data_IF_138487654247
#
_entry.id   IF_138487654247
#
_cell.length_a   1.000
_cell.length_b   1.000
_cell.length_c   1.000
_cell.angle_alpha   90.00
_cell.angle_beta   90.00
_cell.angle_gamma   90.00
#
_symmetry.space_group_name_H-M   'P 1'
#
loop_
_entity.id
_entity.type
_entity.pdbx_description
1 polymer ?
#
# COMPACT_ATOMS: atom_id res chain seq x y z
N UNK A 1 -23.68 16.98 6.15
CA UNK A 1 -22.79 18.02 5.61
C UNK A 1 -21.65 16.87 5.41
N UNK A 2 -21.89 16.64 3.60
CA UNK A 2 -20.56 16.03 3.29
C UNK A 2 -19.17 16.70 3.28
N UNK A 3 -17.96 16.36 4.15
CA UNK A 3 -16.70 17.01 3.99
C UNK A 3 -16.03 16.37 3.11
N UNK A 4 -15.62 17.43 2.14
CA UNK A 4 -14.88 16.76 0.68
C UNK A 4 -13.01 16.64 1.19
N UNK A 5 -13.15 15.43 1.77
CA UNK A 5 -11.42 14.67 1.65
C UNK A 5 -10.82 14.46 0.57
N UNK A 6 -9.25 15.32 1.11
CA UNK A 6 -8.54 14.81 -0.32
C UNK A 6 -7.61 14.09 0.33
N UNK A 7 -7.22 12.52 0.21
CA UNK A 7 -6.77 11.59 1.01
C UNK A 7 -5.47 11.17 0.16
N UNK A 8 -3.99 11.49 0.37
CA UNK A 8 -2.74 10.51 -0.29
C UNK A 8 -3.55 9.01 -0.12
N UNK A 9 -2.57 8.28 -1.30
CA UNK A 9 -2.53 7.06 -1.23
C UNK A 9 -1.51 6.52 -1.20
N UNK A 10 -2.11 5.53 0.10
CA UNK A 10 -0.69 4.82 -0.03
C UNK A 10 -1.01 3.21 -0.21
N UNK A 11 0.58 2.98 0.10
CA UNK A 11 0.89 1.49 -0.14
C UNK A 11 0.60 0.50 1.39
N UNK A 12 -0.95 -0.08 1.79
CA UNK A 12 -1.29 -0.52 3.02
C UNK A 12 -1.17 0.19 4.42
N UNK A 13 -2.67 1.17 3.75
CA UNK A 13 -2.35 2.37 4.73
C UNK A 13 -2.28 1.99 6.43
N UNK A 14 -2.29 2.93 6.94
CA UNK A 14 -2.86 2.75 8.49
C UNK A 14 -3.89 2.81 9.47
N UNK A 15 -4.62 2.41 9.84
CA UNK A 15 -6.03 2.61 10.35
C UNK A 15 -6.45 4.14 10.71
N UNK A 16 -5.28 5.19 11.02
CA UNK A 16 -5.91 6.17 11.09
C UNK A 16 -6.27 6.98 9.79
N UNK A 17 -5.63 6.50 8.65
CA UNK A 17 -6.13 6.46 7.46
C UNK A 17 -7.52 6.19 7.00
N UNK A 18 -8.04 4.61 7.39
CA UNK A 18 -8.89 4.26 7.19
C UNK A 18 -10.07 4.82 8.13
N UNK A 19 -10.03 5.45 9.16
CA UNK A 19 -11.25 6.07 9.80
C UNK A 19 -11.74 6.81 9.10
N UNK A 20 -10.69 7.56 8.07
CA UNK A 20 -11.12 9.10 7.57
C UNK A 20 -11.92 8.42 6.13
N UNK A 21 -11.40 7.50 5.73
CA UNK A 21 -11.69 7.07 4.19
C UNK A 21 -13.25 6.11 4.78
N UNK A 22 -13.36 5.51 5.57
CA UNK A 22 -14.86 4.43 6.16
C UNK A 22 -15.77 5.54 6.65
N UNK A 23 -15.37 7.27 6.90
CA UNK A 23 -16.10 8.12 7.83
C UNK A 23 -17.42 7.82 6.72
N UNK A 24 -18.66 8.03 6.77
CA UNK A 24 -19.89 8.35 6.16
C UNK A 24 -20.31 9.45 5.45
N UNK A 25 -19.73 10.37 6.08
CA UNK A 25 -19.93 11.89 6.11
C UNK A 25 -18.64 12.58 5.05
N UNK A 26 -18.00 11.79 4.72
CA UNK A 26 -16.93 12.33 3.90
C UNK A 26 -16.89 11.83 2.17
N UNK A 27 -16.71 12.88 1.53
CA UNK A 27 -16.59 12.33 0.50
C UNK A 27 -15.00 12.33 -0.12
N UNK A 28 -14.66 11.15 -0.86
CA UNK A 28 -13.14 10.94 -0.26
C UNK A 28 -12.77 11.22 -1.87
N UNK A 29 -12.11 12.24 -2.41
CA UNK A 29 -10.75 12.37 -3.66
C UNK A 29 -10.00 12.27 -3.18
N UNK A 30 -9.05 11.30 -4.01
CA UNK A 30 -7.73 11.30 -3.98
C UNK A 30 -6.35 12.00 -4.69
N UNK A 31 -5.47 12.30 -3.71
CA UNK A 31 -4.16 12.95 -4.59
C UNK A 31 -3.31 12.60 -4.97
N UNK A 32 -3.16 12.33 -6.13
CA UNK A 32 -2.01 12.14 -7.26
C UNK A 32 -1.06 13.13 -7.89
N UNK A 33 -1.24 13.99 -7.87
CA UNK A 33 -0.41 15.50 -8.45
C UNK A 33 1.15 16.04 -7.55
N UNK A 34 0.74 15.61 -5.87
CA UNK A 34 1.75 15.81 -5.01
C UNK A 34 2.88 15.40 -5.68
N UNK A 35 3.92 16.22 -5.32
CA UNK A 35 5.62 15.36 -5.53
C UNK A 35 5.81 14.54 -4.52
N UNK A 36 6.03 13.48 -4.97
CA UNK A 36 6.10 12.00 -3.94
C UNK A 36 7.34 12.30 -2.90
N UNK A 37 6.45 12.30 -1.90
CA UNK A 37 6.88 12.32 -0.40
C UNK A 37 7.96 11.27 -0.13
N UNK A 38 9.65 11.32 -0.24
CA UNK A 38 10.46 10.08 0.17
C UNK A 38 9.62 9.20 1.29
N UNK A 39 10.53 8.65 2.05
CA UNK A 39 10.37 7.69 3.01
C UNK A 39 8.98 7.83 4.03
N UNK A 40 7.96 7.83 3.44
CA UNK A 40 6.62 7.94 3.67
C UNK A 40 5.77 6.52 3.33
N UNK A 41 4.10 6.73 3.57
CA UNK A 41 3.71 5.36 3.29
C UNK A 41 2.85 5.10 2.01
N UNK A 42 3.49 6.40 1.04
CA UNK A 42 3.27 6.18 -0.46
C UNK A 42 3.94 5.00 -0.93
N UNK A 43 5.30 4.42 -1.08
CA UNK A 43 5.45 3.21 -0.90
C UNK A 43 6.56 2.27 0.02
N UNK A 44 5.84 2.53 1.32
CA UNK A 44 6.50 2.32 2.42
C UNK A 44 5.24 1.64 3.28
N UNK A 45 5.28 0.46 4.26
CA UNK A 45 4.55 0.23 5.17
C UNK A 45 4.95 -0.72 6.30
N UNK A 46 4.56 -1.01 7.51
CA UNK A 46 5.23 -1.48 8.60
C UNK A 46 4.13 -2.66 8.80
N UNK A 47 4.38 -3.84 9.66
CA UNK A 47 3.90 -5.38 9.70
C UNK A 47 4.63 -5.69 11.23
N UNK A 48 3.78 -6.21 12.19
CA UNK A 48 4.36 -6.71 13.51
C UNK A 48 4.89 -8.22 13.15
N UNK A 49 6.08 -8.68 13.02
CA UNK A 49 5.99 -10.39 13.16
C UNK A 49 6.69 -10.76 14.35
N UNK A 50 7.19 -11.69 14.27
CA UNK A 50 7.51 -12.81 15.55
C UNK A 50 8.77 -11.46 16.58
N UNK A 51 9.52 -11.25 15.18
CA UNK A 51 10.95 -10.17 15.83
C UNK A 51 10.78 -8.79 15.62
N UNK A 52 9.58 -8.11 15.97
CA UNK A 52 8.63 -7.03 15.94
C UNK A 52 8.67 -6.38 14.67
N UNK A 53 8.19 -4.98 14.78
CA UNK A 53 8.09 -4.22 13.65
C UNK A 53 9.33 -4.54 12.24
N UNK A 54 8.80 -5.11 11.39
CA UNK A 54 9.12 -5.29 10.01
C UNK A 54 8.50 -4.03 9.15
N UNK A 55 9.94 -3.36 8.10
CA UNK A 55 9.21 -2.51 7.43
C UNK A 55 9.02 -2.94 5.42
N UNK A 56 8.19 -2.76 5.09
CA UNK A 56 8.02 -2.98 3.86
C UNK A 56 8.11 -1.99 2.73
N UNK A 57 9.07 -2.12 1.83
CA UNK A 57 9.13 -1.19 1.11
C UNK A 57 9.20 -1.71 -0.58
N UNK A 58 8.23 -1.00 -1.57
CA UNK A 58 8.19 -1.09 -2.53
C UNK A 58 9.08 -0.06 -3.26
N UNK A 59 10.15 -0.92 -3.95
CA UNK A 59 11.29 -0.26 -4.75
C UNK A 59 10.87 0.29 -6.17
N UNK A 60 11.14 1.83 -6.14
CA UNK A 60 10.62 2.52 -7.02
C UNK A 60 11.50 3.18 -8.48
N UNK A 61 11.32 3.28 -9.24
CA UNK A 61 12.46 3.69 -10.63
C UNK A 61 12.95 4.94 -9.84
N UNK A 62 14.15 5.60 -10.22
CA UNK A 62 14.46 7.26 -9.96
C UNK A 62 14.54 8.01 -11.57
N UNK A 63 13.60 8.43 -11.93
CA UNK A 63 13.46 8.84 -13.56
C UNK A 63 13.21 10.70 -13.70
N UNK A 64 14.10 10.87 -12.53
CA UNK A 64 13.83 12.59 -12.23
C UNK A 64 12.43 13.46 -12.38
N UNK A 65 11.69 12.25 -12.19
CA UNK A 65 10.14 13.15 -12.58
C UNK A 65 9.36 13.29 -11.36
N UNK A 66 9.02 13.95 -10.40
CA UNK A 66 8.86 14.12 -9.00
C UNK A 66 7.20 13.65 -8.49
N UNK A 67 6.35 14.04 -9.91
CA UNK A 67 4.57 13.80 -9.41
C UNK A 67 4.63 12.46 -9.11
N UNK A 68 3.58 11.95 -8.02
CA UNK A 68 3.52 10.88 -7.15
C UNK A 68 2.82 10.05 -8.86
N UNK A 69 1.91 10.80 -9.64
CA UNK A 69 1.37 10.02 -10.67
C UNK A 69 2.06 9.60 -11.54
N UNK A 70 3.45 9.86 -11.63
CA UNK A 70 4.33 9.35 -12.37
C UNK A 70 5.44 8.54 -11.65
N UNK A 71 5.40 7.92 -10.39
CA UNK A 71 6.11 7.24 -9.83
C UNK A 71 5.91 5.92 -10.51
N UNK A 72 7.34 5.09 -10.89
CA UNK A 72 7.17 3.76 -11.27
C UNK A 72 7.97 2.78 -10.23
N UNK A 73 7.86 1.79 -10.33
CA UNK A 73 8.10 0.47 -9.31
C UNK A 73 9.07 0.02 -9.77
N UNK A 74 9.87 -0.65 -9.27
CA UNK A 74 11.19 -1.30 -9.81
C UNK A 74 11.63 -2.79 -9.81
N UNK A 75 11.44 -3.60 -10.71
CA UNK A 75 11.23 -5.29 -10.30
C UNK A 75 12.77 -5.94 -10.24
N UNK A 76 13.88 -4.90 -10.11
CA UNK A 76 15.37 -5.29 -10.28
C UNK A 76 15.42 -6.68 -8.65
N UNK A 77 14.70 -6.33 -7.67
CA UNK A 77 14.56 -6.70 -6.68
C UNK A 77 12.91 -7.83 -6.94
N UNK A 78 12.56 -9.03 -6.47
CA UNK A 78 11.30 -9.77 -6.10
C UNK A 78 10.48 -9.10 -5.25
N UNK A 79 10.50 -8.07 -4.59
CA UNK A 79 9.60 -7.28 -3.60
C UNK A 79 8.41 -7.59 -3.36
N UNK A 80 7.37 -8.23 -4.72
CA UNK A 80 6.04 -8.77 -4.40
C UNK A 80 6.75 -9.88 -3.39
N UNK A 81 6.69 -11.02 -4.05
CA UNK A 81 7.12 -12.29 -3.75
C UNK A 81 7.66 -12.05 -2.23
N UNK A 82 8.66 -11.03 -1.75
CA UNK A 82 9.00 -10.70 -0.30
C UNK A 82 8.41 -10.07 0.73
N UNK A 83 7.43 -9.90 0.19
CA UNK A 83 6.29 -8.83 0.59
C UNK A 83 5.40 -9.93 1.22
N UNK A 84 4.49 -10.78 0.31
CA UNK A 84 4.12 -11.76 0.50
C UNK A 84 4.35 -12.67 1.58
N UNK A 85 5.32 -13.17 1.11
CA UNK A 85 6.06 -13.95 2.32
C UNK A 85 6.21 -13.66 3.83
N UNK A 86 6.33 -12.37 3.72
CA UNK A 86 6.54 -11.88 4.98
C UNK A 86 5.42 -11.28 6.34
N UNK A 87 4.28 -11.15 4.87
CA UNK A 87 2.63 -10.88 5.63
C UNK A 87 2.26 -12.16 6.20
N UNK A 88 2.54 -13.70 5.46
CA UNK A 88 2.58 -14.58 5.59
C UNK A 88 2.58 -15.17 6.63
N UNK A 89 3.80 -14.93 6.60
CA UNK A 89 4.96 -15.36 7.65
C UNK A 89 4.12 -14.86 8.94
N UNK A 90 4.38 -13.76 9.30
CA UNK A 90 3.82 -12.97 10.45
C UNK A 90 2.45 -13.43 11.30
N UNK A 91 1.67 -13.69 10.00
CA UNK A 91 0.22 -13.80 10.13
C UNK A 91 -0.94 -14.73 10.12
N UNK A 92 0.36 -16.06 9.18
CA UNK A 92 -0.33 -17.20 9.07
C UNK A 92 -1.02 -18.13 10.46
N UNK A 93 -0.63 -18.01 11.57
CA UNK A 93 -0.81 -18.40 12.47
C UNK A 93 -2.15 -17.96 13.50
N UNK A 94 -2.32 -16.49 12.76
CA UNK A 94 -3.82 -16.08 13.81
C UNK A 94 -4.70 -16.55 13.03
N UNK A 95 -5.85 -15.68 13.89
CA UNK A 95 -7.10 -16.43 13.77
C UNK A 95 -8.11 -15.88 12.74
N UNK A 96 -8.32 -16.53 11.84
CA UNK A 96 -9.13 -16.10 9.91
C UNK A 96 -8.50 -15.89 9.25
N UNK A 97 -6.90 -15.67 9.80
CA UNK A 97 -6.11 -15.61 8.46
C UNK A 97 -6.57 -16.53 7.40
N UNK A 98 -6.53 -18.06 7.28
CA UNK A 98 -7.15 -18.33 6.27
C UNK A 98 -8.08 -18.23 5.33
N UNK A 99 -8.71 -17.54 6.17
CA UNK A 99 -10.39 -16.64 5.50
C UNK A 99 -9.75 -15.55 4.21
N UNK A 100 -8.76 -14.91 4.82
CA UNK A 100 -8.36 -13.61 4.35
C UNK A 100 -7.13 -14.15 3.29
N UNK A 101 -6.51 -14.86 3.32
CA UNK A 101 -5.05 -15.46 2.64
C UNK A 101 -5.08 -15.57 0.94
N UNK A 102 -6.49 -15.99 0.61
CA UNK A 102 -6.35 -16.00 -0.78
C UNK A 102 -6.66 -14.43 -1.48
N UNK A 103 -7.64 -13.73 -0.78
CA UNK A 103 -7.58 -12.28 -0.69
C UNK A 103 -6.68 -11.32 -1.05
N UNK A 104 -5.73 -11.41 0.52
CA UNK A 104 -4.48 -10.58 0.19
C UNK A 104 -3.51 -10.69 -0.78
N UNK A 105 -3.53 -12.40 -1.01
CA UNK A 105 -2.27 -12.64 -1.78
C UNK A 105 -2.43 -12.47 -3.40
N UNK A 106 -3.77 -11.62 -4.02
CA UNK A 106 -4.41 -10.98 -5.01
C UNK A 106 -3.78 -10.19 -5.36
N UNK A 107 -3.06 -9.04 -3.96
CA UNK A 107 -2.69 -8.14 -4.53
C UNK A 107 -0.79 -7.70 -4.53
N UNK A 108 -0.28 -9.40 -4.46
CA UNK A 108 0.99 -9.38 -4.95
C UNK A 108 1.17 -10.44 -5.87
N UNK A 109 -0.06 -10.33 -6.80
CA UNK A 109 0.07 -11.48 -7.58
C UNK A 109 0.31 -11.01 -9.38
N UNK A 110 0.13 -9.58 -9.40
CA UNK A 110 0.46 -8.73 -10.40
C UNK A 110 1.19 -8.03 -10.24
N UNK A 111 2.04 -8.03 -11.55
CA UNK A 111 3.11 -6.81 -12.00
C UNK A 111 2.93 -5.77 -12.58
N UNK A 112 2.57 -4.44 -12.20
CA UNK A 112 2.30 -3.26 -12.29
C UNK A 112 3.11 -1.93 -12.87
N UNK A 113 3.14 -1.11 -13.92
CA UNK A 113 4.54 -0.45 -13.62
C UNK A 113 3.64 0.77 -12.79
N UNK A 114 2.77 1.33 -12.86
CA UNK A 114 2.77 2.43 -11.54
C UNK A 114 2.46 2.55 -10.27
N UNK A 115 3.08 3.24 -9.30
CA UNK A 115 3.22 2.65 -7.98
C UNK A 115 1.54 3.55 -7.65
N UNK A 116 1.14 4.40 -8.06
CA UNK A 116 -0.33 4.92 -7.86
C UNK A 116 -0.96 3.80 -8.33
N UNK A 117 -1.09 3.19 -9.40
CA UNK A 117 -2.25 1.55 -9.55
C UNK A 117 -2.11 0.94 -8.77
N UNK A 118 -0.67 0.77 -8.39
CA UNK A 118 -0.49 -0.55 -7.58
C UNK A 118 -1.25 -0.10 -6.34
N UNK A 119 -1.26 0.55 -5.52
CA UNK A 119 -1.78 1.15 -4.14
C UNK A 119 -3.52 1.10 -4.29
N UNK A 120 -3.72 2.17 -5.64
CA UNK A 120 -5.22 1.33 -6.27
C UNK A 120 -5.90 -0.01 -5.71
N UNK A 121 -5.05 -0.56 -6.13
CA UNK A 121 -5.38 -1.96 -6.81
C UNK A 121 -5.29 -2.64 -4.79
N UNK A 122 -4.29 -2.36 -4.60
CA UNK A 122 -4.44 -3.24 -3.02
C UNK A 122 -5.47 -2.56 -2.26
N UNK A 123 -6.06 -0.95 -2.60
CA UNK A 123 -6.97 -0.74 -1.87
C UNK A 123 -8.55 -1.30 -2.13
N UNK A 124 -8.46 -1.35 -3.17
CA UNK A 124 -9.72 -1.94 -4.05
C UNK A 124 -10.03 -4.02 -3.44
N UNK A 125 -9.32 -4.04 -2.94
CA UNK A 125 -8.96 -5.74 -2.60
C UNK A 125 -10.23 -5.71 -1.55
#
# INVERSE_FOLDING_TARGET
MNNKILLPIFYLPPISWFSVFLDPENEIAFEQFENFPKQTYRNRTAIYGANGKLKLIIPIKHTGKREFKDTTISYVEDWQKLHWKSIKTAYQSTPYFEYYEDKLKTIFGEKVDSLLEFNLKALKT
#
